data_IF_785812350047
#
_entry.id   IF_785812350047
#
_cell.length_a   1.000
_cell.length_b   1.000
_cell.length_c   1.000
_cell.angle_alpha   90.00
_cell.angle_beta   90.00
_cell.angle_gamma   90.00
#
_symmetry.space_group_name_H-M   'P 1'
#
loop_
_entity.id
_entity.type
_entity.pdbx_description
1 polymer ?
#
# COMPACT_ATOMS: atom_id res chain seq x y z
N UNK A 1 15.06 1.51 23.27
CA UNK A 1 13.66 1.39 22.18
C UNK A 1 14.08 0.04 20.78
N UNK A 2 15.04 0.41 19.74
CA UNK A 2 14.86 -0.58 18.41
C UNK A 2 15.41 -1.59 18.83
N UNK A 3 15.75 -2.18 20.28
CA UNK A 3 16.63 -3.45 20.76
C UNK A 3 15.02 -4.31 21.05
N UNK A 4 14.31 -3.80 21.49
CA UNK A 4 12.78 -4.12 21.63
C UNK A 4 12.33 -4.65 20.68
N UNK A 5 11.98 -3.78 19.21
CA UNK A 5 11.39 -4.06 17.90
C UNK A 5 12.33 -5.88 17.22
N UNK A 6 13.80 -5.30 17.51
CA UNK A 6 14.15 -6.20 17.34
C UNK A 6 13.80 -7.61 17.98
N UNK A 7 14.04 -7.60 19.29
CA UNK A 7 13.47 -8.54 20.05
C UNK A 7 12.69 -9.23 19.79
N UNK A 8 11.06 -8.77 19.63
CA UNK A 8 10.19 -8.82 19.11
C UNK A 8 9.67 -9.61 17.97
N UNK A 9 10.68 -9.47 16.74
CA UNK A 9 10.33 -10.09 15.28
C UNK A 9 11.79 -11.10 15.41
N UNK A 10 12.67 -11.28 16.35
CA UNK A 10 13.90 -12.47 16.32
C UNK A 10 12.63 -13.17 16.99
N UNK A 11 11.85 -12.88 18.29
CA UNK A 11 11.11 -14.05 18.92
C UNK A 11 10.20 -14.37 17.88
N UNK A 12 9.55 -14.10 16.90
CA UNK A 12 8.46 -14.94 15.84
C UNK A 12 9.62 -15.60 15.07
N UNK A 13 10.74 -15.08 14.37
CA UNK A 13 11.94 -15.81 13.88
C UNK A 13 11.10 -14.83 12.41
N UNK A 14 10.50 -13.91 12.68
CA UNK A 14 10.47 -12.34 11.51
C UNK A 14 11.96 -11.83 10.95
N UNK A 15 12.49 -12.26 10.05
CA UNK A 15 13.92 -11.09 9.65
C UNK A 15 13.70 -10.21 9.37
N UNK A 16 14.66 -8.96 9.80
CA UNK A 16 14.73 -7.49 10.25
C UNK A 16 15.92 -7.61 10.12
N UNK A 17 16.22 -5.79 9.66
CA UNK A 17 17.21 -5.26 9.89
C UNK A 17 16.94 -3.59 9.60
N UNK A 18 17.69 -3.32 10.92
CA UNK A 18 17.78 -1.84 11.14
C UNK A 18 18.70 -0.91 10.28
N UNK A 19 18.30 -0.07 9.60
CA UNK A 19 19.05 1.13 8.61
C UNK A 19 19.62 2.49 9.82
N UNK A 20 21.08 2.45 9.62
CA UNK A 20 21.12 4.06 9.58
C UNK A 20 21.15 5.15 8.93
N UNK A 21 20.62 4.37 7.19
CA UNK A 21 20.65 5.60 6.09
C UNK A 21 19.27 5.12 5.94
N UNK A 22 18.53 6.47 5.07
CA UNK A 22 16.76 6.36 4.82
C UNK A 22 17.11 5.27 3.26
N UNK A 23 16.05 4.73 3.25
CA UNK A 23 15.57 3.72 2.64
C UNK A 23 15.89 4.42 0.80
N UNK A 24 15.00 5.49 1.07
CA UNK A 24 14.52 6.22 -0.14
C UNK A 24 15.11 7.69 -0.07
N UNK A 25 15.85 8.20 -0.88
CA UNK A 25 15.97 9.83 -1.09
C UNK A 25 16.64 10.09 0.13
N UNK A 26 17.95 9.51 0.16
CA UNK A 26 19.39 10.14 1.13
C UNK A 26 19.88 10.99 0.82
N UNK A 27 19.81 11.59 -0.56
CA UNK A 27 19.70 12.99 -0.58
C UNK A 27 19.47 13.37 -0.21
N UNK A 28 17.89 13.68 0.28
CA UNK A 28 16.59 14.87 1.26
C UNK A 28 17.04 14.62 2.04
N UNK A 29 17.29 15.97 3.01
CA UNK A 29 17.55 16.02 4.40
C UNK A 29 16.00 15.80 5.14
N UNK A 30 15.17 16.07 4.63
CA UNK A 30 13.66 15.27 5.16
C UNK A 30 13.88 14.50 5.73
N UNK A 31 14.30 13.25 4.61
CA UNK A 31 13.98 11.74 4.42
C UNK A 31 14.55 11.19 5.75
N UNK A 32 16.02 11.87 6.64
CA UNK A 32 16.50 11.14 7.55
C UNK A 32 15.88 11.61 9.00
N UNK A 33 14.66 12.39 8.51
CA UNK A 33 14.14 12.77 10.04
C UNK A 33 12.65 12.20 10.32
N UNK A 34 12.25 11.08 8.63
CA UNK A 34 10.82 10.34 8.77
C UNK A 34 11.55 8.96 8.64
N UNK A 35 10.54 8.46 9.56
CA UNK A 35 10.55 6.78 9.44
C UNK A 35 10.04 6.03 7.99
N UNK A 36 11.23 5.38 7.50
CA UNK A 36 10.81 4.73 6.61
C UNK A 36 11.06 2.78 6.97
N UNK A 37 10.54 2.13 5.97
CA UNK A 37 10.08 0.78 6.08
C UNK A 37 10.20 0.30 4.77
N UNK A 38 10.70 -1.01 4.60
CA UNK A 38 9.73 -1.84 3.63
C UNK A 38 10.77 -3.22 3.29
N UNK A 39 10.24 -4.09 2.27
CA UNK A 39 10.11 -5.62 2.53
C UNK A 39 11.86 -5.49 1.41
N UNK A 40 13.15 -6.13 1.84
CA UNK A 40 14.21 -6.21 0.60
C UNK A 40 14.20 -7.71 0.15
N UNK A 41 13.52 -7.67 -0.87
CA UNK A 41 13.80 -9.35 -1.22
C UNK A 41 15.10 -9.62 -2.42
N UNK A 42 15.59 -10.96 -1.63
CA UNK A 42 16.53 -11.28 -2.54
C UNK A 42 16.49 -11.57 -3.85
N UNK A 43 17.11 -10.85 -4.99
CA UNK A 43 16.53 -11.54 -6.52
C UNK A 43 17.67 -12.71 -6.94
N UNK A 44 17.94 -12.99 -6.36
CA UNK A 44 19.70 -13.89 -6.81
C UNK A 44 20.00 -14.84 -5.69
N UNK A 45 19.12 -16.01 -6.22
CA UNK A 45 20.02 -17.49 -5.82
C UNK A 45 18.70 -18.74 -5.29
N UNK A 46 19.22 -19.83 -4.54
CA UNK A 46 18.05 -20.98 -3.96
C UNK A 46 16.99 -20.10 -3.47
N UNK A 47 17.44 -19.62 -2.36
CA UNK A 47 16.84 -19.04 -1.44
C UNK A 47 16.68 -17.69 -1.50
N UNK A 48 15.10 -16.97 -1.49
CA UNK A 48 14.80 -15.96 -1.78
C UNK A 48 14.86 -15.83 -0.12
N UNK A 49 15.51 -15.14 0.57
CA UNK A 49 15.62 -14.67 1.37
C UNK A 49 14.85 -13.32 1.55
N UNK A 50 13.54 -12.96 1.97
CA UNK A 50 13.07 -11.51 2.49
C UNK A 50 13.48 -10.76 3.60
N UNK A 51 13.35 -10.32 4.18
CA UNK A 51 13.90 -9.07 5.66
C UNK A 51 12.86 -7.94 5.29
N UNK A 52 12.43 -7.33 6.72
CA UNK A 52 12.14 -5.89 6.72
C UNK A 52 13.28 -5.20 6.87
N UNK A 53 13.37 -4.51 6.53
CA UNK A 53 14.34 -3.53 6.50
C UNK A 53 13.46 -1.87 7.01
N UNK A 54 13.75 -1.42 8.54
CA UNK A 54 13.40 -0.27 8.71
C UNK A 54 14.60 0.55 8.91
N UNK A 55 14.00 1.90 8.81
CA UNK A 55 14.91 3.05 9.11
C UNK A 55 14.54 3.80 10.08
N UNK A 56 14.88 3.97 11.24
CA UNK A 56 13.82 4.68 12.14
C UNK A 56 13.92 5.96 12.15
N UNK A 57 14.42 7.03 11.40
CA UNK A 57 14.19 8.23 11.09
C UNK A 57 15.29 8.88 12.27
N UNK A 58 14.68 10.49 12.99
CA UNK A 58 14.78 11.25 14.05
C UNK A 58 14.68 10.56 14.90
N UNK A 59 15.85 10.73 16.20
CA UNK A 59 16.29 10.17 17.21
C UNK A 59 14.76 10.57 18.45
N UNK A 60 13.95 11.46 17.55
CA UNK A 60 12.74 11.91 18.26
C UNK A 60 11.51 11.36 18.15
N UNK A 61 11.91 10.01 16.77
CA UNK A 61 10.88 9.28 16.50
C UNK A 61 10.52 8.13 17.76
N UNK A 62 9.54 7.46 18.24
CA UNK A 62 9.28 6.37 19.17
C UNK A 62 8.34 5.59 18.35
N UNK A 63 9.05 4.36 18.38
CA UNK A 63 8.60 3.58 17.43
C UNK A 63 8.60 2.14 18.25
N UNK A 64 6.87 1.98 18.53
CA UNK A 64 6.78 0.40 19.45
C UNK A 64 6.06 -0.38 19.60
N UNK A 65 6.25 -2.04 19.64
CA UNK A 65 5.60 -2.94 19.39
C UNK A 65 4.19 -2.60 19.94
N UNK A 66 3.13 -2.79 20.03
CA UNK A 66 1.91 -2.88 20.25
C UNK A 66 1.36 -4.20 20.67
N UNK A 67 1.36 -4.99 19.68
CA UNK A 67 1.19 -6.32 19.65
C UNK A 67 2.31 -7.61 18.85
N UNK A 68 2.03 -9.14 19.29
CA UNK A 68 3.25 -9.84 18.46
C UNK A 68 1.94 -11.08 18.90
N UNK A 69 2.03 -11.73 17.48
CA UNK A 69 1.25 -13.44 17.33
C UNK A 69 2.24 -14.07 16.95
N UNK A 70 2.51 -15.17 17.68
CA UNK A 70 3.57 -16.06 17.28
C UNK A 70 2.81 -16.98 16.38
N UNK A 71 1.57 -17.17 16.80
CA UNK A 71 0.85 -18.40 15.96
C UNK A 71 0.89 -17.80 14.63
N UNK A 72 0.52 -16.66 14.26
CA UNK A 72 0.11 -16.12 12.81
C UNK A 72 1.22 -15.05 12.32
N UNK A 73 2.40 -15.54 12.93
CA UNK A 73 3.83 -14.44 12.80
C UNK A 73 3.53 -13.34 12.15
N UNK A 74 2.97 -12.24 13.21
CA UNK A 74 2.60 -11.05 13.12
C UNK A 74 2.90 -10.02 14.07
N UNK A 75 3.36 -8.77 14.02
CA UNK A 75 4.03 -7.97 14.40
C UNK A 75 2.96 -6.52 14.31
N UNK A 76 2.47 -6.10 15.20
CA UNK A 76 1.74 -4.70 14.95
C UNK A 76 2.92 -3.70 15.53
N UNK A 77 3.40 -2.87 14.69
CA UNK A 77 3.83 -1.62 14.69
C UNK A 77 2.97 -0.41 15.43
N UNK A 78 3.56 0.61 15.91
CA UNK A 78 3.32 2.02 16.10
C UNK A 78 4.50 2.73 15.88
N UNK A 79 3.83 3.90 15.26
CA UNK A 79 5.28 4.71 14.71
C UNK A 79 4.69 6.39 15.40
N UNK A 80 5.25 6.91 16.39
CA UNK A 80 4.98 8.33 16.31
C UNK A 80 6.42 9.39 15.44
N UNK A 81 5.68 10.42 15.28
CA UNK A 81 7.02 11.28 14.65
C UNK A 81 6.50 12.46 14.88
N UNK A 82 7.50 13.41 16.25
CA UNK A 82 7.37 14.47 16.27
C UNK A 82 6.84 15.67 14.69
N UNK A 83 6.37 16.53 14.91
CA UNK A 83 7.00 17.47 13.67
C UNK A 83 8.54 17.83 13.99
N UNK A 84 9.29 17.85 13.01
CA UNK A 84 10.75 17.94 12.99
C UNK A 84 11.23 19.39 12.37
N UNK A 85 12.17 20.05 12.12
CA UNK A 85 12.72 20.86 11.12
C UNK A 85 13.52 20.08 10.80
N UNK A 86 14.02 20.59 9.55
CA UNK A 86 15.41 20.19 8.90
C UNK A 86 16.02 21.17 7.69
N UNK A 87 17.05 21.31 7.57
CA UNK A 87 17.73 22.05 7.13
C UNK A 87 18.29 21.16 5.64
N UNK A 88 17.97 22.17 4.24
CA UNK A 88 18.30 21.84 3.19
C UNK A 88 19.09 22.65 2.37
N UNK A 89 19.45 22.60 1.07
CA UNK A 89 19.87 23.59 0.15
C UNK A 89 19.77 22.94 -1.59
N UNK A 90 19.43 24.32 -1.90
CA UNK A 90 19.47 23.69 -3.38
C UNK A 90 20.71 24.62 -4.39
N UNK A 91 21.42 23.87 -5.05
CA UNK A 91 22.01 24.63 -5.74
C UNK A 91 21.51 25.48 -7.05
N UNK A 92 21.94 26.73 -7.40
CA UNK A 92 21.63 27.52 -8.46
C UNK A 92 22.54 27.41 -8.99
N UNK A 93 22.73 27.88 -10.46
CA UNK A 93 22.97 28.30 -11.64
C UNK A 93 22.97 29.40 -12.73
N UNK A 94 23.35 30.07 -13.61
CA UNK A 94 23.45 31.30 -14.32
C UNK A 94 22.19 30.98 -15.27
N UNK A 95 20.93 30.66 -15.15
CA UNK A 95 19.83 30.85 -15.71
C UNK A 95 18.77 30.50 -14.29
N UNK A 96 18.90 30.38 -12.52
CA UNK A 96 18.55 30.26 -11.67
C UNK A 96 17.93 31.89 -11.73
N UNK A 97 16.53 32.35 -12.03
CA UNK A 97 16.04 33.77 -10.96
C UNK A 97 15.84 33.39 -9.51
N UNK A 98 16.87 33.90 -9.01
CA UNK A 98 16.61 33.79 -7.73
C UNK A 98 15.28 33.86 -6.76
N UNK A 99 15.21 34.92 -7.41
CA UNK A 99 13.48 35.92 -6.99
C UNK A 99 12.86 34.66 -6.69
N UNK A 100 12.11 34.30 -8.00
CA UNK A 100 10.94 33.19 -8.06
C UNK A 100 11.19 31.47 -7.56
N UNK A 101 13.01 31.21 -7.25
CA UNK A 101 13.11 30.14 -6.55
C UNK A 101 12.75 30.31 -5.64
N UNK A 102 13.06 31.60 -4.61
CA UNK A 102 12.60 32.10 -3.22
C UNK A 102 10.82 31.69 -3.29
N UNK A 103 10.18 32.35 -4.27
CA UNK A 103 8.76 32.53 -4.10
C UNK A 103 8.50 31.61 -4.40
N UNK A 104 9.40 30.44 -4.68
CA UNK A 104 8.22 28.90 -5.37
C UNK A 104 9.30 28.69 -3.60
N UNK A 105 9.97 28.64 -2.83
CA UNK A 105 10.33 27.83 -1.73
C UNK A 105 9.12 28.57 -0.64
N UNK A 106 8.82 29.47 -0.72
CA UNK A 106 7.75 30.19 0.33
C UNK A 106 5.96 29.63 0.10
N UNK A 107 5.94 29.34 -1.47
CA UNK A 107 4.99 28.70 -1.87
C UNK A 107 5.03 27.49 -1.05
N UNK A 108 6.11 26.77 -1.22
CA UNK A 108 6.03 25.19 -0.89
C UNK A 108 6.15 25.29 1.19
N UNK A 109 5.96 26.65 1.78
CA UNK A 109 6.22 26.48 2.93
C UNK A 109 7.66 26.51 3.63
N UNK A 110 8.32 26.64 3.19
CA UNK A 110 9.76 26.42 3.67
C UNK A 110 10.19 27.95 3.91
N UNK A 111 11.17 27.95 5.17
CA UNK A 111 11.13 29.36 5.57
C UNK A 111 12.67 29.29 6.17
N UNK A 112 13.06 31.11 6.42
CA UNK A 112 14.59 30.66 7.07
C UNK A 112 15.40 30.84 5.55
N UNK A 113 15.14 31.22 4.72
CA UNK A 113 15.47 31.32 3.21
C UNK A 113 17.00 32.09 2.97
N UNK A 114 17.61 31.38 3.03
CA UNK A 114 18.67 32.45 2.63
C UNK A 114 20.05 31.95 1.38
N UNK A 115 20.68 32.94 0.83
CA UNK A 115 21.24 32.90 -0.30
C UNK A 115 22.98 32.51 -0.06
N UNK A 116 23.62 32.15 -0.23
CA UNK A 116 24.91 32.12 0.07
C UNK A 116 25.09 31.28 -0.98
N UNK A 117 26.06 32.00 -1.70
CA UNK A 117 27.44 32.13 -2.68
C UNK A 117 26.37 31.46 -3.87
N UNK A 118 26.53 30.00 -4.35
CA UNK A 118 25.61 29.62 -5.17
C UNK A 118 24.08 28.30 -4.58
N UNK A 119 24.55 28.67 -3.75
CA UNK A 119 23.09 28.02 -3.10
C UNK A 119 22.16 28.93 -2.58
N UNK A 120 21.04 28.25 -2.55
CA UNK A 120 19.44 28.86 -1.53
C UNK A 120 19.92 27.54 -0.52
N UNK A 121 20.02 28.44 1.08
CA UNK A 121 19.56 27.74 1.73
C UNK A 121 18.20 27.88 2.42
N UNK A 122 17.60 26.67 2.94
CA UNK A 122 16.16 26.57 3.33
C UNK A 122 15.89 25.65 4.56
N UNK A 123 14.81 26.18 5.29
CA UNK A 123 14.40 25.09 6.43
C UNK A 123 13.36 24.79 5.82
N UNK A 124 12.84 23.16 6.25
CA UNK A 124 11.29 22.97 6.33
C UNK A 124 10.92 21.87 7.54
N UNK A 125 9.57 21.74 7.45
CA UNK A 125 9.02 20.62 8.56
C UNK A 125 8.23 19.63 7.92
N UNK A 126 8.86 18.24 8.80
CA UNK A 126 8.49 17.12 8.34
C UNK A 126 7.05 17.24 9.28
N UNK A 127 6.33 16.65 8.46
CA UNK A 127 4.60 16.52 9.03
C UNK A 127 4.75 15.73 10.48
N UNK A 128 4.22 15.96 11.56
CA UNK A 128 3.80 14.76 12.85
C UNK A 128 2.78 13.89 12.64
N UNK A 129 2.98 12.71 13.38
CA UNK A 129 1.68 12.48 13.29
C UNK A 129 1.95 10.45 13.59
N UNK A 130 1.11 10.19 14.31
CA UNK A 130 1.13 8.24 14.58
C UNK A 130 0.61 7.57 13.72
N UNK A 131 1.43 6.46 13.36
CA UNK A 131 1.15 5.63 12.12
C UNK A 131 0.98 4.20 12.67
N UNK A 132 0.61 3.55 12.46
CA UNK A 132 -0.07 2.04 12.79
C UNK A 132 0.51 0.66 11.62
N UNK A 133 1.05 -0.04 11.66
CA UNK A 133 2.09 -0.78 10.62
C UNK A 133 1.34 -2.56 11.14
N UNK A 134 0.62 -2.91 10.51
CA UNK A 134 0.58 -4.66 10.83
C UNK A 134 2.03 -5.40 9.34
N UNK A 135 2.58 -6.13 10.02
CA UNK A 135 3.97 -6.24 9.47
C UNK A 135 3.67 -8.36 9.83
N UNK A 136 4.10 -9.20 8.91
CA UNK A 136 4.41 -10.27 9.08
C UNK A 136 4.45 -10.93 7.91
N UNK A 137 3.94 -12.98 7.87
CA UNK A 137 3.92 -13.76 6.08
C UNK A 137 2.11 -13.74 6.59
N UNK A 138 2.00 -13.93 5.07
CA UNK A 138 1.46 -14.18 4.13
C UNK A 138 1.46 -15.43 3.34
N UNK A 139 0.76 -16.43 3.86
CA UNK A 139 1.01 -17.35 3.01
C UNK A 139 2.87 -17.69 3.30
N UNK A 140 3.62 -17.39 2.24
CA UNK A 140 4.82 -17.64 2.20
C UNK A 140 5.81 -16.17 2.13
N UNK A 141 5.32 -15.11 2.16
CA UNK A 141 5.57 -13.58 1.85
C UNK A 141 5.52 -12.69 3.19
N UNK A 142 6.73 -12.05 3.23
CA UNK A 142 6.26 -11.17 3.89
C UNK A 142 5.41 -9.77 3.66
N UNK A 143 4.58 -9.63 4.23
CA UNK A 143 3.54 -8.41 3.93
C UNK A 143 3.78 -6.58 4.87
N UNK A 144 3.87 -5.82 4.67
CA UNK A 144 3.56 -4.75 5.52
C UNK A 144 2.69 -3.91 4.79
N UNK A 145 1.66 -3.61 6.21
CA UNK A 145 0.26 -3.40 6.14
C UNK A 145 0.22 -1.86 6.86
N UNK A 146 0.32 -0.56 6.27
CA UNK A 146 -0.30 0.63 7.26
C UNK A 146 -1.77 0.53 7.59
N UNK A 147 -1.93 0.60 8.26
CA UNK A 147 -3.43 1.06 9.11
C UNK A 147 -3.99 2.17 9.03
N UNK A 148 -5.54 2.62 8.40
CA UNK A 148 -6.11 3.86 8.19
C UNK A 148 -6.63 4.84 10.05
N UNK A 149 -6.23 3.45 10.65
CA UNK A 149 -6.30 3.98 12.61
C UNK A 149 -6.03 3.35 13.25
N UNK A 150 -6.06 3.73 14.48
CA UNK A 150 -5.26 3.06 15.44
C UNK A 150 -5.80 1.49 16.10
N UNK A 151 -4.73 0.89 16.15
CA UNK A 151 -4.75 -0.07 16.61
C UNK A 151 -4.19 -1.10 18.05
N UNK A 152 -4.59 -1.66 19.21
CA UNK A 152 -3.76 -1.84 20.01
C UNK A 152 -3.44 -3.37 20.20
N UNK A 153 -4.26 -4.12 19.02
CA UNK A 153 -4.17 -5.78 18.62
C UNK A 153 -3.88 -6.48 17.55
N UNK A 154 -3.22 -7.27 17.48
CA UNK A 154 -3.06 -7.68 15.71
C UNK A 154 -4.59 -8.15 15.53
N UNK A 155 -5.32 -8.62 15.99
CA UNK A 155 -6.94 -9.17 15.83
C UNK A 155 -7.82 -7.32 15.73
N UNK A 156 -7.93 -6.13 15.96
CA UNK A 156 -8.34 -5.24 15.78
C UNK A 156 -7.33 -4.82 14.28
N UNK A 157 -5.91 -4.96 13.81
CA UNK A 157 -5.49 -4.48 12.78
C UNK A 157 -6.08 -5.42 11.57
N UNK A 158 -6.43 -6.32 12.23
CA UNK A 158 -6.69 -7.39 10.89
C UNK A 158 -8.40 -6.65 10.52
N UNK A 159 -9.00 -6.70 11.57
CA UNK A 159 -10.57 -6.03 10.98
C UNK A 159 -10.88 -5.13 10.42
N UNK A 160 -9.66 -3.87 10.75
CA UNK A 160 -9.30 -2.56 10.12
C UNK A 160 -8.87 -3.16 8.57
N UNK A 161 -8.18 -3.64 8.75
CA UNK A 161 -7.89 -3.98 7.05
C UNK A 161 -9.00 -4.58 6.17
N UNK A 162 -9.36 -5.71 6.71
CA UNK A 162 -11.09 -6.00 6.16
C UNK A 162 -11.97 -5.06 5.80
N UNK A 163 -11.98 -4.20 6.77
CA UNK A 163 -13.04 -2.82 6.19
C UNK A 163 -12.63 -1.89 5.24
N UNK A 164 -11.33 -1.40 4.95
CA UNK A 164 -10.97 -0.70 4.12
C UNK A 164 -11.44 -1.48 2.90
N UNK A 165 -11.76 -2.39 2.76
CA UNK A 165 -12.30 -2.53 1.22
C UNK A 165 -14.08 -2.59 2.08
N UNK A 166 -14.71 -1.58 1.35
CA UNK A 166 -16.24 -1.14 2.11
C UNK A 166 -16.98 -1.90 1.04
N UNK A 167 -17.29 -3.17 1.55
CA UNK A 167 -18.55 -3.89 1.67
C UNK A 167 -19.49 -3.26 1.51
N UNK A 168 -20.53 -3.02 0.71
CA UNK A 168 -21.54 -1.95 0.57
C UNK A 168 -22.58 -3.09 2.08
N UNK A 169 -22.18 -4.02 2.38
CA UNK A 169 -23.07 -4.52 3.22
C UNK A 169 -22.65 -5.96 4.14
N UNK A 170 -21.64 -5.52 4.13
CA UNK A 170 -20.47 -6.37 5.47
C UNK A 170 -20.46 -8.07 5.55
N UNK A 171 -21.40 -8.45 4.36
CA UNK A 171 -21.78 -9.94 4.97
C UNK A 171 -21.43 -11.07 3.51
N UNK A 172 -20.58 -9.83 2.86
CA UNK A 172 -19.64 -11.18 1.89
C UNK A 172 -18.44 -11.71 2.05
N UNK A 173 -18.17 -12.88 2.07
CA UNK A 173 -16.98 -13.47 2.15
C UNK A 173 -15.73 -13.07 1.50
N UNK A 174 -15.25 -12.91 1.69
CA UNK A 174 -13.77 -12.69 0.93
C UNK A 174 -12.68 -13.76 0.86
N UNK A 175 -11.81 -14.00 0.01
CA UNK A 175 -10.41 -14.57 -0.10
C UNK A 175 -9.71 -13.53 -0.47
N UNK A 176 -8.56 -13.68 0.06
CA UNK A 176 -7.24 -12.73 -0.64
C UNK A 176 -6.26 -13.45 -1.19
N UNK A 177 -5.45 -12.86 -2.11
CA UNK A 177 -4.55 -12.93 -3.24
C UNK A 177 -3.50 -12.50 -3.36
N UNK A 178 -2.64 -11.61 -2.54
CA UNK A 178 -1.72 -10.70 -2.80
C UNK A 178 -2.88 -9.59 -2.62
N UNK A 179 -2.74 -8.76 -3.79
CA UNK A 179 -3.58 -7.08 -3.67
C UNK A 179 -5.04 -7.34 -4.39
N UNK A 180 -4.80 -8.70 -4.42
CA UNK A 180 -6.72 -8.95 -4.93
C UNK A 180 -7.53 -9.48 -3.78
N UNK A 181 -8.52 -8.91 -3.77
CA UNK A 181 -9.71 -9.83 -2.83
C UNK A 181 -10.58 -10.15 -3.73
N UNK A 182 -10.99 -11.31 -3.46
CA UNK A 182 -11.82 -11.56 -4.23
C UNK A 182 -12.68 -12.71 -3.29
N UNK A 183 -14.35 -11.96 -3.46
CA UNK A 183 -15.50 -11.50 -2.95
C UNK A 183 -16.14 -12.26 -3.59
N UNK A 184 -17.33 -13.21 -2.23
CA UNK A 184 -18.90 -13.90 -2.93
C UNK A 184 -19.24 -12.76 -3.48
N UNK A 185 -19.86 -13.56 -4.80
CA UNK A 185 -21.40 -12.91 -5.20
C UNK A 185 -22.84 -13.61 -4.62
N UNK A 186 -23.42 -12.61 -4.57
CA UNK A 186 -25.18 -13.27 -4.45
C UNK A 186 -25.09 -13.84 -5.52
N UNK A 187 -26.69 -14.63 -5.37
CA UNK A 187 -27.11 -15.13 -6.64
C UNK A 187 -27.67 -14.17 -7.57
N UNK A 188 -28.00 -13.47 -7.24
CA UNK A 188 -29.02 -12.36 -7.64
C UNK A 188 -27.68 -11.74 -9.29
N UNK A 189 -26.68 -11.60 -8.33
CA UNK A 189 -25.57 -10.75 -9.14
C UNK A 189 -24.92 -12.22 -9.96
N UNK A 190 -25.05 -13.13 -9.70
CA UNK A 190 -24.53 -14.64 -10.29
C UNK A 190 -25.55 -14.79 -11.76
N UNK A 191 -26.78 -14.41 -11.23
CA UNK A 191 -27.65 -14.52 -12.18
C UNK A 191 -27.16 -13.00 -13.85
N UNK A 192 -26.81 -12.12 -12.91
CA UNK A 192 -26.75 -10.51 -13.89
C UNK A 192 -25.04 -11.17 -14.69
N UNK A 193 -24.60 -11.63 -14.10
CA UNK A 193 -23.08 -12.14 -14.91
C UNK A 193 -23.70 -13.05 -15.79
N UNK A 194 -24.43 -14.43 -15.89
CA UNK A 194 -25.11 -15.20 -16.61
C UNK A 194 -25.78 -14.75 -17.80
N UNK A 195 -26.74 -14.08 -17.39
CA UNK A 195 -27.16 -12.80 -18.40
C UNK A 195 -26.74 -11.95 -19.93
N UNK A 196 -25.17 -11.54 -19.17
CA UNK A 196 -24.64 -10.70 -19.41
C UNK A 196 -23.61 -11.46 -20.46
N UNK A 197 -23.50 -12.65 -20.32
CA UNK A 197 -22.78 -13.54 -21.02
C UNK A 197 -23.51 -14.07 -21.75
N UNK A 198 -24.64 -14.47 -21.90
CA UNK A 198 -25.69 -14.89 -22.89
C UNK A 198 -26.40 -13.62 -23.95
N UNK A 199 -26.72 -12.62 -23.23
CA UNK A 199 -27.44 -11.80 -24.39
C UNK A 199 -26.15 -10.54 -24.59
N UNK A 200 -25.02 -10.03 -24.31
CA UNK A 200 -24.68 -8.98 -24.42
C UNK A 200 -23.32 -9.31 -25.36
N UNK A 201 -23.06 -10.42 -26.20
CA UNK A 201 -21.36 -10.68 -26.04
C UNK A 201 -20.83 -10.42 -25.29
N UNK A 202 -21.02 -10.34 -23.72
CA UNK A 202 -19.80 -10.20 -23.14
C UNK A 202 -18.96 -11.33 -23.15
N UNK A 203 -18.17 -11.57 -23.34
CA UNK A 203 -16.80 -12.32 -23.82
C UNK A 203 -16.46 -12.68 -22.55
N UNK A 204 -16.41 -14.10 -22.32
CA UNK A 204 -15.66 -14.90 -21.41
C UNK A 204 -14.28 -15.02 -21.66
N UNK A 205 -13.36 -14.26 -20.96
CA UNK A 205 -11.80 -14.31 -21.46
C UNK A 205 -10.91 -15.18 -20.90
N UNK A 206 -10.30 -16.31 -20.99
CA UNK A 206 -9.83 -17.09 -20.74
C UNK A 206 -7.70 -17.08 -20.38
N UNK A 207 -7.53 -17.46 -19.21
CA UNK A 207 -6.57 -17.36 -18.94
C UNK A 207 -5.82 -15.95 -18.91
N UNK A 208 -6.40 -15.42 -17.92
CA UNK A 208 -6.31 -13.44 -17.97
C UNK A 208 -5.21 -12.83 -17.29
N UNK A 209 -4.48 -12.31 -17.32
CA UNK A 209 -3.95 -11.64 -16.09
C UNK A 209 -4.87 -10.55 -15.39
N UNK A 210 -4.91 -10.66 -14.64
CA UNK A 210 -6.40 -9.56 -13.38
C UNK A 210 -5.83 -8.27 -13.56
N UNK A 211 -4.06 -7.97 -13.38
CA UNK A 211 -3.73 -6.63 -13.55
C UNK A 211 -4.01 -5.88 -14.73
N UNK A 212 -3.69 -6.70 -15.55
CA UNK A 212 -4.24 -6.04 -17.31
C UNK A 212 -5.34 -5.53 -17.17
N UNK A 213 -6.38 -6.49 -16.61
CA UNK A 213 -7.88 -5.21 -16.91
C UNK A 213 -7.95 -4.25 -15.79
N UNK A 214 -7.54 -4.63 -14.42
CA UNK A 214 -7.89 -3.18 -13.46
C UNK A 214 -6.71 -2.41 -13.82
N UNK A 215 -5.40 -2.47 -14.65
CA UNK A 215 -4.74 -1.25 -15.13
C UNK A 215 -3.74 -1.00 -14.24
N UNK A 216 -3.03 -2.76 -13.70
CA UNK A 216 -1.63 -2.44 -13.16
C UNK A 216 -1.12 -2.92 -14.50
N UNK A 217 0.09 -2.61 -14.36
CA UNK A 217 1.48 -2.74 -15.14
C UNK A 217 2.13 -2.82 -14.09
N UNK A 218 3.22 -3.87 -14.25
CA UNK A 218 4.34 -4.51 -13.37
C UNK A 218 4.00 -5.89 -12.19
N UNK A 219 5.15 -6.24 -11.94
CA UNK A 219 4.79 -7.55 -10.74
C UNK A 219 4.51 -8.77 -11.63
N UNK A 220 4.57 -9.60 -10.79
CA UNK A 220 4.30 -11.02 -10.92
C UNK A 220 2.78 -11.54 -11.32
N UNK A 221 1.98 -12.21 -12.74
CA UNK A 221 0.70 -11.74 -13.27
C UNK A 221 0.05 -12.82 -12.25
N UNK A 222 -1.53 -12.53 -11.39
CA UNK A 222 -2.87 -13.16 -11.11
C UNK A 222 -2.98 -13.94 -12.50
N UNK A 223 -2.94 -14.86 -13.06
CA UNK A 223 -3.72 -15.38 -14.03
C UNK A 223 -5.04 -16.39 -13.50
N UNK A 224 -6.54 -15.90 -14.06
CA UNK A 224 -7.86 -16.32 -13.89
C UNK A 224 -8.03 -17.21 -14.96
N UNK A 225 -8.29 -18.59 -14.75
CA UNK A 225 -8.68 -19.31 -15.75
C UNK A 225 -9.87 -18.77 -16.13
N UNK A 226 -10.63 -18.25 -16.07
CA UNK A 226 -11.96 -17.29 -16.89
C UNK A 226 -12.48 -15.76 -16.05
N UNK A 227 -12.76 -14.89 -16.89
CA UNK A 227 -12.54 -13.18 -16.58
C UNK A 227 -13.72 -13.20 -17.03
N UNK A 228 -14.67 -11.86 -16.69
CA UNK A 228 -15.85 -11.17 -17.05
C UNK A 228 -15.30 -9.87 -16.44
N UNK A 229 -16.08 -8.96 -17.89
CA UNK A 229 -15.69 -7.44 -16.86
C UNK A 229 -17.40 -6.92 -17.27
N UNK A 230 -18.12 -6.67 -16.46
CA UNK A 230 -19.16 -6.11 -16.43
C UNK A 230 -19.29 -4.55 -16.23
N UNK A 231 -19.72 -3.82 -17.10
CA UNK A 231 -19.60 -2.12 -16.82
C UNK A 231 -20.88 -1.80 -15.48
N UNK A 232 -20.07 -1.44 -14.82
CA UNK A 232 -20.65 -0.36 -13.48
C UNK A 232 -22.04 0.09 -14.43
N UNK A 233 -23.47 -0.53 -14.27
CA UNK A 233 -24.58 0.13 -14.67
C UNK A 233 -25.06 1.70 -14.21
N UNK A 234 -25.20 2.73 -13.60
CA UNK A 234 -26.08 3.30 -13.30
C UNK A 234 -27.22 3.43 -12.92
N UNK A 235 -27.68 2.33 -11.78
CA UNK A 235 -28.49 2.80 -11.18
C UNK A 235 -28.82 3.70 -10.84
N UNK A 236 -29.61 4.43 -11.55
CA UNK A 236 -30.37 5.84 -10.67
C UNK A 236 -30.20 6.71 -9.66
N UNK A 237 -29.41 8.06 -9.63
CA UNK A 237 -29.28 9.02 -9.07
C UNK A 237 -29.66 10.45 -9.75
N UNK A 238 -30.26 10.78 -9.73
CA UNK A 238 -30.81 12.11 -10.55
C UNK A 238 -30.17 12.90 -9.52
N UNK A 239 -28.91 13.90 -9.90
CA UNK A 239 -28.59 14.77 -9.47
C UNK A 239 -26.74 15.14 -9.11
N UNK A 240 -26.60 16.07 -10.37
CA UNK A 240 -25.38 16.56 -9.87
C UNK A 240 -24.55 15.90 -11.11
N UNK A 241 -23.86 17.09 -11.52
CA UNK A 241 -22.73 16.35 -12.60
C UNK A 241 -21.52 16.71 -11.84
N UNK A 242 -20.78 15.35 -11.48
CA UNK A 242 -19.52 14.61 -11.30
C UNK A 242 -19.24 14.01 -12.29
N UNK A 243 -18.89 13.76 -12.71
CA UNK A 243 -17.63 12.54 -14.11
C UNK A 243 -17.39 11.34 -13.48
N UNK A 244 -17.95 10.79 -12.94
CA UNK A 244 -18.27 9.67 -12.09
C UNK A 244 -17.15 8.31 -13.28
N UNK A 245 -16.15 8.62 -12.99
CA UNK A 245 -15.54 7.17 -13.97
C UNK A 245 -16.43 6.38 -13.79
N UNK A 246 -16.93 4.98 -14.99
CA UNK A 246 -17.55 4.31 -15.11
C UNK A 246 -16.73 2.93 -14.56
N UNK A 247 -16.61 2.75 -12.96
CA UNK A 247 -15.12 1.78 -12.71
C UNK A 247 -16.31 0.32 -13.51
N UNK A 248 -15.72 -0.25 -14.16
CA UNK A 248 -16.07 -2.08 -15.06
C UNK A 248 -15.70 -2.76 -13.81
N UNK A 249 -16.51 -3.43 -13.36
CA UNK A 249 -16.69 -4.55 -12.30
C UNK A 249 -16.00 -5.91 -13.08
N UNK A 250 -15.21 -6.24 -12.45
CA UNK A 250 -14.53 -7.50 -12.72
C UNK A 250 -14.44 -8.87 -11.99
N UNK A 251 -14.97 -9.59 -12.58
CA UNK A 251 -15.42 -11.25 -11.91
C UNK A 251 -14.43 -12.25 -12.31
N UNK A 252 -14.15 -13.01 -11.60
CA UNK A 252 -13.53 -14.28 -12.09
C UNK A 252 -14.31 -15.88 -11.64
N UNK A 253 -13.60 -16.91 -12.16
CA UNK A 253 -14.17 -17.98 -12.29
C UNK A 253 -12.63 -18.98 -12.25
N UNK A 254 -12.75 -20.51 -11.32
CA UNK A 254 -12.10 -21.48 -11.88
C UNK A 254 -10.79 -20.96 -10.92
N UNK A 255 -9.41 -20.92 -11.69
CA UNK A 255 -8.18 -21.43 -10.71
C UNK A 255 -7.89 -20.07 -10.71
N UNK A 256 -7.19 -19.45 -9.83
CA UNK A 256 -6.40 -18.29 -9.66
C UNK A 256 -4.84 -18.52 -9.62
N UNK A 257 -4.19 -18.06 -10.30
CA UNK A 257 -2.88 -18.83 -9.90
C UNK A 257 -1.61 -17.64 -10.02
N UNK A 258 -0.81 -17.83 -9.26
CA UNK A 258 0.58 -16.75 -8.99
C UNK A 258 1.65 -17.36 -8.98
N UNK A 259 2.69 -17.45 -9.21
CA UNK A 259 4.12 -17.76 -8.76
C UNK A 259 4.12 -17.96 -7.27
N UNK A 260 4.17 -16.95 -6.86
CA UNK A 260 4.12 -16.08 -5.45
C UNK A 260 3.04 -16.80 -4.08
N UNK A 261 2.15 -17.55 -4.54
CA UNK A 261 0.82 -17.63 -3.44
C UNK A 261 0.18 -18.89 -4.18
N UNK A 262 -0.43 -19.54 -3.22
CA UNK A 262 -0.90 -20.95 -3.43
C UNK A 262 -2.23 -20.73 -4.28
N UNK A 263 -2.56 -21.23 -5.35
CA UNK A 263 -3.78 -21.40 -6.57
C UNK A 263 -4.84 -21.41 -5.45
N UNK A 264 -5.48 -20.92 -5.73
CA UNK A 264 -6.76 -20.56 -5.00
C UNK A 264 -7.88 -21.30 -6.40
N UNK A 265 -9.17 -22.16 -6.03
CA UNK A 265 -10.21 -22.44 -6.46
C UNK A 265 -11.56 -22.30 -6.30
N UNK A 266 -12.06 -21.33 -7.56
CA UNK A 266 -13.48 -20.62 -7.47
C UNK A 266 -14.35 -21.34 -8.08
N UNK A 267 -15.44 -22.58 -7.85
CA UNK A 267 -16.76 -23.01 -8.72
C UNK A 267 -17.43 -22.15 -8.87
N UNK A 268 -17.64 -20.79 -8.42
CA UNK A 268 -18.47 -19.67 -8.78
C UNK A 268 -17.69 -18.29 -8.79
N UNK A 269 -18.55 -17.70 -9.83
CA UNK A 269 -17.49 -16.08 -9.90
C UNK A 269 -17.56 -15.73 -8.77
N UNK A 270 -16.28 -14.82 -8.26
CA UNK A 270 -15.91 -13.94 -7.62
C UNK A 270 -15.81 -12.86 -8.13
N UNK A 271 -16.29 -11.01 -7.05
CA UNK A 271 -15.57 -10.25 -7.83
C UNK A 271 -14.38 -9.62 -7.52
N UNK A 272 -13.76 -9.55 -7.95
CA UNK A 272 -12.15 -9.12 -8.42
C UNK A 272 -12.13 -7.69 -7.71
N UNK A 273 -11.38 -7.25 -6.42
CA UNK A 273 -11.48 -5.74 -6.26
C UNK A 273 -9.90 -5.76 -5.91
N UNK A 274 -9.06 -4.95 -5.89
CA UNK A 274 -7.80 -4.23 -5.78
C UNK A 274 -7.93 -3.70 -4.57
N UNK A 275 -6.71 -4.01 -3.81
CA UNK A 275 -6.69 -3.67 -2.41
C UNK A 275 -5.93 -2.40 -2.24
N UNK A 276 -6.86 -1.03 -2.34
CA UNK A 276 -6.14 0.00 -1.93
C UNK A 276 -5.51 0.15 -1.07
N UNK A 277 -5.55 -0.14 0.15
CA UNK A 277 -4.76 0.18 1.52
C UNK A 277 -4.04 0.93 1.55
N UNK A 278 -2.99 1.32 0.64
CA UNK A 278 -1.70 2.27 0.45
C UNK A 278 -1.92 3.46 0.11
N UNK A 279 -3.10 3.62 -0.54
CA UNK A 279 -3.79 4.76 -1.22
C UNK A 279 -4.31 6.03 -0.04
N UNK A 280 -3.99 6.57 -0.01
CA UNK A 280 -4.19 7.81 0.65
C UNK A 280 -4.52 8.70 -0.06
N UNK A 281 -6.13 9.21 0.61
CA UNK A 281 -6.79 10.26 -0.18
C UNK A 281 -6.33 11.23 -0.92
N UNK A 282 -5.27 11.62 -0.35
CA UNK A 282 -4.64 13.06 -0.64
C UNK A 282 -3.23 13.57 -1.45
N UNK A 283 -2.83 12.21 -1.97
CA UNK A 283 -1.75 12.15 -3.56
C UNK A 283 -0.48 12.39 -2.37
N UNK A 284 -0.12 12.33 -1.65
CA UNK A 284 0.91 12.82 -1.06
C UNK A 284 1.34 10.99 -0.30
N UNK A 285 1.44 9.89 -0.93
CA UNK A 285 2.22 8.79 -0.69
C UNK A 285 3.40 9.36 0.33
N UNK A 286 3.34 8.96 1.34
CA UNK A 286 4.06 8.57 2.46
C UNK A 286 4.09 6.77 2.27
N UNK A 287 5.42 6.82 1.23
CA UNK A 287 5.28 5.07 0.46
C UNK A 287 5.39 4.47 1.47
N UNK A 288 4.28 3.44 1.82
CA UNK A 288 3.93 2.28 2.22
C UNK A 288 3.51 1.21 1.11
N UNK A 289 3.79 0.88 0.17
CA UNK A 289 3.11 0.10 -0.86
C UNK A 289 3.01 -1.28 -0.25
N UNK A 290 2.10 -2.26 0.16
CA UNK A 290 2.14 -3.34 -0.65
C UNK A 290 2.89 -3.86 -1.73
N UNK A 291 4.05 -4.74 -1.23
CA UNK A 291 4.93 -4.78 -2.24
C UNK A 291 4.86 -6.73 -2.08
N UNK A 292 4.64 -7.16 -3.26
CA UNK A 292 4.11 -8.52 -3.26
C UNK A 292 5.67 -8.33 -4.38
#
# INVERSE_FOLDING_TARGET
>A
MLENVKFSFDKIKLPIVILDEPIRGARNAANHNIFQMDIERKVKGAHRGERFRIFPGADTNVIQVRDVCAITKQVLLMVSEPVSVYSDSAKTNRRTNIADAIDRLKTAKFFDIRVIGDHIHYKGKTPGGKRYFLMGVDERQLFVAQLTGPATKITDARKSLGKSVQFADGSRKSKRQGEWFLLETSEELRGEIDRAIKQTRTAIRKKVNIGTVLGRSGGNPHVADELVVLPSGSRGSVGTSETRLMRNRVFIRGSVRHVDHKTQHFSQWREVIKNDEGATADGNSSGIFWID
#
